data_IF_120621909998
#
_entry.id   IF_120621909998
#
_cell.length_a   1.000
_cell.length_b   1.000
_cell.length_c   1.000
_cell.angle_alpha   90.00
_cell.angle_beta   90.00
_cell.angle_gamma   90.00
#
_symmetry.space_group_name_H-M   'P 1'
#
loop_
_entity.id
_entity.type
_entity.pdbx_description
1 polymer ?
#
# COMPACT_ATOMS: atom_id res chain seq x y z
N UNK A 1 -4.77 -32.29 8.86
CA UNK A 1 -3.41 -32.02 7.69
C UNK A 1 -3.29 -33.62 7.52
N UNK A 2 -3.12 -34.37 6.88
CA UNK A 2 -2.37 -35.63 6.81
C UNK A 2 -0.73 -35.04 6.52
N UNK A 3 -0.02 -35.63 7.46
CA UNK A 3 1.30 -35.40 7.25
C UNK A 3 1.81 -36.14 5.89
N UNK A 4 2.68 -35.41 4.72
CA UNK A 4 2.75 -36.01 3.80
C UNK A 4 4.33 -37.05 4.14
N UNK A 5 4.40 -38.03 3.74
CA UNK A 5 5.93 -38.44 3.86
C UNK A 5 6.94 -37.53 2.78
N UNK A 6 7.97 -37.51 3.01
CA UNK A 6 8.82 -36.81 3.03
C UNK A 6 9.35 -37.12 1.34
N UNK A 7 9.56 -38.32 0.91
CA UNK A 7 10.32 -38.92 -0.17
C UNK A 7 8.75 -38.33 -1.52
N UNK A 8 7.62 -38.78 -0.84
CA UNK A 8 6.41 -38.72 -1.63
C UNK A 8 6.33 -36.87 -2.03
N UNK A 9 6.52 -36.17 -1.47
CA UNK A 9 6.20 -34.89 -1.50
C UNK A 9 7.54 -34.32 -2.55
N UNK A 10 8.84 -35.11 -2.41
CA UNK A 10 9.89 -34.98 -3.19
C UNK A 10 9.59 -35.00 -4.69
N UNK A 11 8.88 -36.39 -4.52
CA UNK A 11 8.70 -37.15 -6.06
C UNK A 11 7.29 -36.04 -6.63
N UNK A 12 6.89 -35.75 -6.48
CA UNK A 12 5.09 -34.66 -6.68
C UNK A 12 5.81 -33.57 -6.77
N UNK A 13 6.53 -33.00 -5.99
CA UNK A 13 7.73 -31.67 -6.73
C UNK A 13 8.57 -31.69 -8.39
N UNK A 14 9.22 -33.00 -8.25
CA UNK A 14 10.29 -33.66 -9.58
C UNK A 14 8.96 -33.86 -10.93
N UNK A 15 7.72 -34.19 -10.18
CA UNK A 15 6.97 -34.57 -11.56
C UNK A 15 6.33 -32.93 -12.06
N UNK A 16 5.63 -32.22 -11.08
CA UNK A 16 5.40 -30.80 -11.56
C UNK A 16 6.51 -30.35 -12.16
N UNK A 17 7.62 -30.18 -11.85
CA UNK A 17 9.05 -29.31 -12.84
C UNK A 17 9.27 -30.19 -14.23
N UNK A 18 8.39 -31.63 -14.19
CA UNK A 18 8.89 -31.98 -15.74
C UNK A 18 7.73 -32.01 -16.79
N UNK A 19 6.26 -31.87 -15.92
CA UNK A 19 4.96 -30.87 -16.74
C UNK A 19 5.14 -29.12 -17.42
N UNK A 20 6.37 -28.49 -16.40
CA UNK A 20 6.67 -27.75 -16.23
C UNK A 20 7.53 -27.04 -17.69
N UNK A 21 8.21 -28.43 -18.07
CA UNK A 21 9.42 -28.44 -18.69
C UNK A 21 9.23 -28.35 -20.26
N UNK A 22 10.08 -26.77 -20.74
CA UNK A 22 9.87 -26.77 -21.94
C UNK A 22 10.21 -28.08 -22.98
N UNK A 23 8.87 -27.87 -23.52
CA UNK A 23 9.37 -29.35 -24.94
C UNK A 23 8.47 -30.83 -24.24
N UNK A 24 7.75 -30.79 -23.26
CA UNK A 24 6.84 -31.81 -22.75
C UNK A 24 5.74 -31.36 -23.23
N UNK A 25 5.21 -32.02 -24.20
CA UNK A 25 4.10 -32.22 -25.36
C UNK A 25 3.78 -33.52 -25.11
N UNK A 26 2.90 -33.74 -23.78
CA UNK A 26 1.66 -34.52 -23.63
C UNK A 26 0.59 -34.05 -24.91
N UNK A 27 -0.12 -35.11 -25.21
CA UNK A 27 -0.92 -35.37 -26.04
C UNK A 27 -1.85 -34.00 -26.14
N UNK A 28 -2.30 -33.64 -24.30
CA UNK A 28 -2.92 -32.44 -24.03
C UNK A 28 -3.13 -31.24 -23.86
N UNK A 29 -1.69 -30.64 -24.81
CA UNK A 29 -1.22 -29.70 -24.88
C UNK A 29 -0.77 -28.37 -23.28
N UNK A 30 -1.01 -27.89 -23.18
CA UNK A 30 -0.48 -26.41 -21.94
C UNK A 30 -1.77 -26.52 -21.21
N UNK A 31 -3.09 -26.86 -21.57
CA UNK A 31 -3.68 -27.46 -20.80
C UNK A 31 -4.13 -28.51 -19.89
N UNK A 32 -4.07 -29.59 -20.64
CA UNK A 32 -3.55 -30.80 -19.86
C UNK A 32 -2.76 -30.61 -19.06
N UNK A 33 -1.38 -30.14 -19.05
CA UNK A 33 -0.41 -30.11 -18.50
C UNK A 33 -0.98 -29.23 -16.60
N UNK A 34 -1.38 -27.99 -17.18
CA UNK A 34 -2.15 -27.16 -15.86
C UNK A 34 -3.19 -28.29 -15.44
N UNK A 35 -3.87 -28.81 -15.85
CA UNK A 35 -5.18 -29.51 -14.57
C UNK A 35 -3.77 -30.61 -14.31
N UNK A 36 -2.97 -31.61 -14.50
CA UNK A 36 -2.23 -32.62 -13.96
C UNK A 36 -1.51 -31.89 -12.98
N UNK A 37 -0.88 -30.88 -13.35
CA UNK A 37 0.16 -29.64 -11.82
C UNK A 37 -1.11 -29.68 -10.69
N UNK A 38 -2.58 -29.06 -11.14
CA UNK A 38 -3.26 -28.56 -10.22
C UNK A 38 -3.66 -29.97 -9.50
N UNK A 39 -4.01 -31.10 -10.02
CA UNK A 39 -4.52 -32.65 -9.28
C UNK A 39 -3.20 -32.76 -8.05
N UNK A 40 -2.33 -32.96 -8.77
CA UNK A 40 -0.94 -33.65 -8.09
C UNK A 40 -0.86 -32.77 -6.76
N UNK A 41 -1.00 -31.05 -7.27
CA UNK A 41 -0.83 -30.23 -6.40
C UNK A 41 -1.99 -30.07 -4.99
N UNK A 42 -2.94 -30.61 -5.28
CA UNK A 42 -4.11 -30.73 -4.46
C UNK A 42 -3.92 -32.13 -3.50
N UNK A 43 -3.47 -32.73 -4.26
CA UNK A 43 -3.04 -34.43 -3.40
C UNK A 43 -2.15 -34.54 -2.83
N UNK A 44 -1.20 -33.70 -2.89
CA UNK A 44 0.10 -33.55 -2.81
C UNK A 44 0.26 -32.66 -0.99
N UNK A 45 -0.87 -31.37 -1.48
CA UNK A 45 -1.07 -30.09 -0.50
C UNK A 45 -0.10 -29.37 -0.83
N UNK A 46 0.23 -29.20 -2.43
CA UNK A 46 1.72 -28.59 -2.76
C UNK A 46 1.18 -27.29 -3.17
N UNK A 47 2.22 -26.25 -2.94
CA UNK A 47 1.49 -24.77 -3.33
C UNK A 47 2.16 -24.43 -4.70
N UNK A 48 1.72 -24.04 -5.92
CA UNK A 48 2.07 -23.87 -7.04
C UNK A 48 1.72 -22.29 -7.43
N UNK A 49 2.28 -22.34 -9.06
CA UNK A 49 1.56 -20.81 -9.84
C UNK A 49 -0.19 -20.79 -9.62
N UNK A 50 -0.79 -22.26 -9.54
CA UNK A 50 -2.13 -22.72 -10.13
C UNK A 50 -2.41 -22.50 -8.39
N UNK A 51 -2.21 -23.09 -7.35
CA UNK A 51 -2.87 -23.45 -6.05
C UNK A 51 -1.88 -22.28 -5.03
N UNK A 52 -2.77 -21.87 -4.02
CA UNK A 52 -2.35 -21.39 -3.09
C UNK A 52 -3.26 -21.92 -1.32
N UNK A 53 -2.41 -21.45 -0.23
CA UNK A 53 -2.60 -21.86 0.77
C UNK A 53 -3.14 -20.72 1.23
N UNK A 54 -4.63 -20.78 1.53
CA UNK A 54 -5.21 -19.46 2.49
C UNK A 54 -5.74 -20.09 3.73
N UNK A 55 -4.98 -19.61 4.46
CA UNK A 55 -5.43 -20.00 6.26
C UNK A 55 -7.20 -19.16 6.12
N UNK A 56 -8.17 -19.88 6.55
CA UNK A 56 -9.47 -19.60 7.04
C UNK A 56 -9.52 -19.32 8.23
N UNK A 57 -9.70 -18.39 9.12
CA UNK A 57 -10.07 -18.54 10.21
C UNK A 57 -11.14 -18.31 10.24
N UNK A 58 -11.77 -19.55 11.03
CA UNK A 58 -13.40 -20.17 10.91
C UNK A 58 -13.63 -19.11 12.37
N UNK A 59 -13.15 -19.08 13.30
CA UNK A 59 -13.29 -18.38 14.40
C UNK A 59 -12.68 -16.69 14.45
N UNK A 60 -13.39 -16.17 14.06
CA UNK A 60 -13.77 -14.86 14.54
C UNK A 60 -14.15 -14.51 15.96
N UNK A 61 -12.47 -14.79 16.86
CA UNK A 61 -13.01 -14.42 18.25
C UNK A 61 -12.60 -13.06 18.39
N UNK A 62 -13.82 -12.21 18.32
CA UNK A 62 -14.18 -10.82 18.30
C UNK A 62 -14.26 -10.90 19.91
N UNK A 63 -13.36 -9.72 20.24
CA UNK A 63 -13.17 -9.55 22.02
C UNK A 63 -14.26 -8.91 22.31
N UNK A 64 -15.56 -9.56 23.73
CA UNK A 64 -16.78 -8.90 23.49
C UNK A 64 -16.40 -7.31 23.65
N UNK A 65 -17.67 -6.62 23.44
CA UNK A 65 -17.49 -5.09 23.24
C UNK A 65 -17.46 -4.78 24.97
N UNK A 66 -17.81 -5.05 25.51
CA UNK A 66 -17.91 -4.72 27.19
C UNK A 66 -16.60 -5.14 27.96
N UNK A 67 -15.56 -5.55 27.51
CA UNK A 67 -14.43 -6.66 28.00
C UNK A 67 -13.74 -5.40 28.10
N UNK A 68 -12.78 -4.87 28.75
CA UNK A 68 -11.50 -3.92 28.67
C UNK A 68 -10.63 -4.70 27.85
N UNK A 69 -10.21 -3.42 27.54
CA UNK A 69 -8.54 -3.71 26.41
C UNK A 69 -7.73 -4.24 27.45
N UNK A 70 -7.33 -5.16 27.80
CA UNK A 70 -6.12 -5.44 28.45
C UNK A 70 -4.39 -4.92 27.85
N UNK A 71 -3.92 -4.32 27.85
CA UNK A 71 -2.82 -4.13 27.52
C UNK A 71 -1.95 -4.65 28.97
N UNK A 72 -1.21 -5.90 28.38
CA UNK A 72 -0.13 -6.61 28.70
C UNK A 72 1.04 -6.39 28.46
N UNK A 73 2.28 -5.89 29.12
CA UNK A 73 3.49 -5.56 28.27
C UNK A 73 3.76 -7.48 28.43
N UNK A 74 4.25 -7.56 26.97
CA UNK A 74 4.65 -8.81 26.65
C UNK A 74 6.27 -8.52 26.52
N UNK A 75 6.52 -9.76 27.68
CA UNK A 75 8.34 -9.42 28.00
C UNK A 75 8.79 -9.67 26.19
N UNK A 76 10.09 -9.53 26.70
CA UNK A 76 11.18 -9.89 25.41
C UNK A 76 11.81 -11.78 25.39
N UNK A 77 10.98 -12.28 24.24
CA UNK A 77 11.15 -13.34 24.11
C UNK A 77 12.44 -13.80 23.75
N UNK A 78 13.38 -13.48 24.29
CA UNK A 78 14.93 -13.92 24.77
C UNK A 78 14.90 -15.71 24.88
N UNK A 79 16.09 -15.95 23.83
CA UNK A 79 16.81 -17.48 24.08
C UNK A 79 17.49 -17.67 25.35
N UNK A 80 17.26 -18.78 25.74
CA UNK A 80 17.23 -19.30 27.63
C UNK A 80 18.63 -18.93 27.61
N UNK A 81 19.46 -17.92 28.91
CA UNK A 81 20.38 -17.57 28.97
C UNK A 81 20.91 -16.36 28.85
N UNK A 82 19.97 -15.54 27.97
CA UNK A 82 19.89 -14.29 27.35
C UNK A 82 19.45 -12.89 27.66
N UNK A 83 20.55 -12.09 28.67
CA UNK A 83 19.98 -10.91 28.93
C UNK A 83 19.82 -9.48 28.03
N UNK A 84 18.79 -8.91 28.30
CA UNK A 84 18.32 -7.90 27.22
C UNK A 84 19.34 -6.69 26.78
N UNK A 85 20.00 -6.65 27.57
CA UNK A 85 20.66 -5.89 27.88
C UNK A 85 22.39 -6.07 26.67
N UNK A 86 22.54 -7.71 26.85
CA UNK A 86 23.50 -8.67 26.41
C UNK A 86 23.71 -8.24 24.66
N UNK A 87 22.29 -8.20 24.12
CA UNK A 87 21.90 -8.55 22.94
C UNK A 87 22.25 -7.17 22.55
N UNK A 88 20.99 -6.24 23.14
CA UNK A 88 20.76 -5.00 22.53
C UNK A 88 21.76 -3.39 22.96
N UNK A 89 22.80 -4.59 24.06
CA UNK A 89 23.49 -2.97 24.09
C UNK A 89 22.86 -1.50 24.59
N UNK A 90 21.85 -1.42 25.33
CA UNK A 90 21.33 -0.31 25.46
C UNK A 90 20.66 0.78 24.68
N UNK A 91 20.92 0.70 23.03
CA UNK A 91 21.03 1.39 21.82
C UNK A 91 19.34 1.25 21.16
N UNK A 92 18.41 -0.20 21.73
CA UNK A 92 17.07 -0.08 21.85
C UNK A 92 16.25 0.44 22.85
N UNK A 93 16.76 1.66 23.77
CA UNK A 93 16.40 2.11 24.55
C UNK A 93 15.85 3.52 24.10
N UNK A 94 15.91 3.71 23.13
CA UNK A 94 15.42 5.25 22.00
C UNK A 94 14.17 5.00 21.23
N UNK A 95 13.92 3.62 21.04
CA UNK A 95 12.68 3.65 20.12
C UNK A 95 11.20 3.47 20.50
N UNK A 96 10.83 4.07 21.61
CA UNK A 96 9.96 4.02 22.32
C UNK A 96 9.02 4.80 21.51
N UNK A 97 9.49 5.82 20.67
CA UNK A 97 8.58 6.65 19.69
C UNK A 97 8.90 7.21 18.69
N UNK A 98 8.41 7.50 17.78
CA UNK A 98 8.21 7.61 16.63
C UNK A 98 8.65 9.11 16.78
N UNK A 99 9.20 9.92 16.78
CA UNK A 99 9.44 11.69 16.74
C UNK A 99 8.70 12.10 16.00
N UNK A 100 7.21 12.75 16.50
CA UNK A 100 6.65 13.52 15.41
C UNK A 100 7.48 14.20 14.47
N UNK A 101 7.40 14.00 13.43
CA UNK A 101 7.85 15.31 12.49
C UNK A 101 7.31 16.34 12.50
N UNK A 102 8.67 17.26 12.65
CA UNK A 102 7.81 18.39 12.79
C UNK A 102 7.34 19.35 12.10
N UNK A 103 6.23 20.16 12.63
CA UNK A 103 4.97 20.69 11.53
C UNK A 103 6.20 21.79 10.42
N UNK A 104 7.37 22.17 10.71
CA UNK A 104 8.38 22.83 9.76
C UNK A 104 8.97 22.15 9.18
N UNK A 105 9.02 21.12 9.53
CA UNK A 105 10.07 19.78 8.15
C UNK A 105 8.90 19.42 7.25
N UNK A 106 7.37 19.51 7.69
CA UNK A 106 6.65 19.06 6.78
C UNK A 106 5.99 20.40 6.20
N UNK A 107 6.57 21.44 6.44
CA UNK A 107 6.39 22.81 5.78
C UNK A 107 7.14 23.05 4.82
N UNK A 108 8.51 22.36 4.50
CA UNK A 108 9.42 22.68 4.37
C UNK A 108 9.78 21.67 2.02
N UNK A 109 9.56 22.27 1.77
CA UNK A 109 9.21 21.62 0.17
C UNK A 109 10.29 20.91 -0.29
N UNK A 110 11.29 20.78 0.29
CA UNK A 110 12.61 19.66 -0.54
C UNK A 110 11.84 18.89 0.53
N UNK A 111 11.65 18.98 1.65
CA UNK A 111 11.40 17.69 2.57
C UNK A 111 10.49 16.41 2.00
N UNK A 112 9.16 17.27 1.96
CA UNK A 112 7.92 16.66 1.39
C UNK A 112 7.94 15.97 0.21
N UNK A 113 9.02 16.44 -0.59
CA UNK A 113 9.14 15.65 -1.99
C UNK A 113 10.03 14.82 -2.07
N UNK A 114 10.64 14.13 -0.53
CA UNK A 114 11.70 13.02 -0.84
C UNK A 114 10.71 12.19 0.16
N UNK A 115 9.61 12.88 0.99
CA UNK A 115 8.88 11.64 1.31
C UNK A 115 7.69 11.59 0.71
N UNK A 116 7.33 11.77 -0.64
CA UNK A 116 6.53 11.22 -1.36
C UNK A 116 5.11 12.14 -0.99
N UNK A 117 4.93 13.11 0.02
CA UNK A 117 3.71 13.97 0.42
C UNK A 117 3.04 14.69 -1.05
N UNK A 118 1.47 14.85 -1.20
CA UNK A 118 1.31 15.33 -2.45
C UNK A 118 1.85 16.96 -1.92
N UNK A 119 2.53 17.05 -2.70
CA UNK A 119 2.44 18.83 -2.85
C UNK A 119 1.52 19.56 -3.93
N UNK A 120 0.48 19.80 -2.93
CA UNK A 120 -0.45 20.59 -3.93
C UNK A 120 -0.21 21.29 -4.98
N UNK A 121 -0.38 20.43 -6.21
CA UNK A 121 0.30 20.70 -7.43
C UNK A 121 -0.24 21.99 -7.95
N UNK A 122 -1.22 22.93 -7.85
CA UNK A 122 -1.74 23.76 -7.98
C UNK A 122 -1.47 25.24 -7.20
N UNK A 123 -0.69 26.34 -7.42
CA UNK A 123 -0.15 27.11 -6.21
C UNK A 123 -1.53 27.95 -6.55
N UNK A 124 -2.74 27.59 -5.74
CA UNK A 124 -3.93 28.31 -5.67
C UNK A 124 -3.99 29.78 -5.39
N UNK A 125 -3.13 30.25 -4.59
CA UNK A 125 -2.58 31.66 -3.87
C UNK A 125 -2.31 32.61 -5.08
N UNK A 126 -1.96 31.44 -6.16
CA UNK A 126 -1.09 32.35 -7.16
C UNK A 126 -2.27 32.63 -8.62
N UNK A 127 -3.26 31.76 -8.63
CA UNK A 127 -4.31 31.29 -9.36
C UNK A 127 -5.78 32.47 -9.32
N UNK A 128 -6.19 32.57 -7.59
CA UNK A 128 -6.95 33.51 -7.16
C UNK A 128 -6.44 34.96 -7.80
N UNK A 129 -5.00 34.86 -7.08
CA UNK A 129 -4.54 36.61 -7.28
C UNK A 129 -4.64 37.25 -8.84
N UNK A 130 -4.43 35.95 -9.54
CA UNK A 130 -4.88 36.25 -11.01
C UNK A 130 -6.07 36.32 -11.33
N UNK A 131 -7.46 35.37 -10.89
CA UNK A 131 -8.31 35.96 -11.38
C UNK A 131 -9.24 37.04 -10.92
N UNK A 132 -8.68 37.65 -9.59
CA UNK A 132 -9.30 38.41 -8.77
C UNK A 132 -8.70 40.17 -9.68
N UNK A 133 -7.61 39.91 -10.70
CA UNK A 133 -7.09 40.59 -11.58
C UNK A 133 -7.74 41.32 -12.77
N UNK A 134 -7.86 39.86 -12.88
CA UNK A 134 -9.10 39.77 -14.15
C UNK A 134 -10.26 40.14 -14.44
N UNK A 135 -11.09 39.86 -13.06
CA UNK A 135 -12.36 40.66 -12.49
C UNK A 135 -12.38 42.14 -12.63
N UNK A 136 -11.19 42.38 -11.91
CA UNK A 136 -10.80 44.58 -11.91
C UNK A 136 -10.71 44.55 -12.99
N UNK A 137 -9.83 43.83 -13.85
CA UNK A 137 -10.49 44.64 -15.15
C UNK A 137 -10.77 44.63 -16.07
N UNK A 138 -11.79 43.86 -16.16
CA UNK A 138 -13.52 43.25 -16.84
C UNK A 138 -14.27 44.30 -16.56
N UNK A 139 -14.32 44.01 -15.05
CA UNK A 139 -15.21 45.52 -14.49
C UNK A 139 -15.06 46.86 -14.90
N UNK A 140 -13.37 47.29 -14.88
CA UNK A 140 -13.24 48.15 -15.42
C UNK A 140 -13.65 48.59 -16.67
N UNK A 141 -13.44 47.97 -17.39
CA UNK A 141 -13.99 48.03 -18.69
C UNK A 141 -15.58 48.12 -19.50
N UNK A 142 -16.30 47.11 -18.46
CA UNK A 142 -17.15 47.29 -18.66
C UNK A 142 -18.10 48.62 -18.29
N UNK A 143 -17.35 49.19 -17.31
CA UNK A 143 -18.01 50.34 -17.00
C UNK A 143 -17.18 51.98 -17.92
N UNK A 144 -16.48 51.70 -18.50
CA UNK A 144 -15.62 52.61 -19.31
C UNK A 144 -16.67 52.42 -20.65
N UNK A 145 -16.93 51.19 -21.45
CA UNK A 145 -17.76 51.27 -22.67
C UNK A 145 -19.09 51.74 -21.91
N UNK A 146 -19.67 51.49 -20.92
CA UNK A 146 -21.21 52.10 -20.56
C UNK A 146 -21.04 53.51 -20.30
N UNK A 147 -20.06 53.91 -19.93
CA UNK A 147 -19.56 55.77 -19.98
C UNK A 147 -19.70 56.38 -21.69
N UNK A 148 -19.09 55.55 -22.66
CA UNK A 148 -19.05 55.90 -23.62
C UNK A 148 -20.57 55.75 -24.55
N UNK A 149 -20.82 54.79 -24.36
CA UNK A 149 -22.22 54.56 -24.61
C UNK A 149 -23.12 56.14 -24.34
N UNK A 150 -23.24 56.28 -22.59
CA UNK A 150 -24.04 57.43 -22.28
C UNK A 150 -23.75 58.84 -23.03
N UNK A 151 -22.38 58.90 -23.28
CA UNK A 151 -22.34 60.13 -23.78
C UNK A 151 -22.81 60.11 -25.64
N UNK A 152 -22.40 58.91 -25.97
CA UNK A 152 -23.18 59.39 -27.80
C UNK A 152 -24.49 59.59 -27.67
N UNK A 153 -25.04 59.10 -26.89
CA UNK A 153 -26.43 58.93 -26.64
C UNK A 153 -27.47 60.67 -26.45
N UNK A 154 -26.08 61.47 -25.95
CA UNK A 154 -26.53 62.95 -25.05
C UNK A 154 -26.04 64.11 -26.55
N UNK A 155 -25.14 63.33 -27.39
CA UNK A 155 -24.71 64.14 -28.45
C UNK A 155 -25.34 63.71 -29.97
N UNK A 156 -26.50 63.31 -30.20
CA UNK A 156 -27.58 63.28 -31.36
C UNK A 156 -29.06 64.26 -30.82
#
# INVERSE_FOLDING_TARGET
TREIEGPAALWARSKIADFRAPGNRNNDGHEGNRKRIIELALAYGLVTAFTSLVAVDEKEVVRPIDTALTKANIGPSLPVGMTFTAVFDGQMAQSAGMRPISQDLLQNNSFRRIIGLPTTATPAKAMILGGLIAILLGVGLAIAARRRAGLAIYNS
#
